data_IF_803068477301
#
_entry.id   IF_803068477301
#
_cell.length_a   1.000
_cell.length_b   1.000
_cell.length_c   1.000
_cell.angle_alpha   90.00
_cell.angle_beta   90.00
_cell.angle_gamma   90.00
#
_symmetry.space_group_name_H-M   'P 1'
#
loop_
_entity.id
_entity.type
_entity.pdbx_description
1 polymer ?
#
# COMPACT_ATOMS: atom_id res chain seq x y z
N UNK A 1 6.53 -28.35 16.58
CA UNK A 1 5.58 -27.09 15.91
C UNK A 1 6.16 -26.46 15.24
N UNK A 2 6.71 -26.05 14.01
CA UNK A 2 7.26 -24.63 13.40
C UNK A 2 6.59 -23.78 12.88
N UNK A 3 6.26 -22.51 14.12
CA UNK A 3 5.84 -21.32 12.82
C UNK A 3 6.61 -20.90 11.85
N UNK A 4 5.75 -21.33 10.93
CA UNK A 4 5.58 -20.94 9.42
C UNK A 4 4.78 -19.63 9.44
N UNK A 5 5.72 -18.79 9.23
CA UNK A 5 5.17 -17.34 8.37
C UNK A 5 5.29 -17.06 7.10
N UNK A 6 4.43 -17.20 6.61
CA UNK A 6 4.69 -16.29 5.09
C UNK A 6 5.43 -15.17 4.75
N UNK A 7 6.32 -14.81 3.65
CA UNK A 7 7.44 -13.84 3.62
C UNK A 7 6.77 -12.77 3.51
N UNK A 8 5.82 -12.62 3.05
CA UNK A 8 5.38 -11.08 2.82
C UNK A 8 4.81 -10.84 4.92
N UNK A 9 3.94 -11.58 5.15
CA UNK A 9 3.92 -11.51 6.62
C UNK A 9 4.60 -11.18 7.52
N UNK A 10 6.38 -11.74 7.05
CA UNK A 10 7.27 -11.33 8.05
C UNK A 10 7.74 -10.08 7.53
N UNK A 11 7.91 -9.64 6.33
CA UNK A 11 8.23 -8.38 5.96
C UNK A 11 7.71 -7.60 6.41
N UNK A 12 5.97 -7.55 6.53
CA UNK A 12 5.29 -6.77 7.15
C UNK A 12 5.62 -6.59 8.98
N UNK A 13 6.14 -7.60 9.62
CA UNK A 13 6.38 -7.26 10.94
C UNK A 13 7.19 -6.83 11.13
N UNK A 14 8.44 -7.16 10.09
CA UNK A 14 9.95 -6.36 10.23
C UNK A 14 9.97 -5.11 10.49
N UNK A 15 8.95 -4.57 9.25
CA UNK A 15 8.67 -3.44 8.97
C UNK A 15 7.61 -2.54 10.29
N UNK A 16 6.83 -3.13 11.09
CA UNK A 16 6.03 -2.40 11.52
C UNK A 16 4.89 -2.26 10.59
N UNK A 17 4.45 -3.00 9.77
CA UNK A 17 3.47 -2.62 8.48
C UNK A 17 1.99 -3.20 9.05
N UNK A 18 1.41 -2.72 9.15
CA UNK A 18 -0.25 -3.80 9.01
C UNK A 18 -0.84 -2.49 7.91
N UNK A 19 -2.14 -3.15 8.50
CA UNK A 19 -2.87 -3.19 6.34
C UNK A 19 -2.85 -0.90 6.05
N UNK A 20 -2.91 -0.04 7.07
CA UNK A 20 -3.22 1.22 6.70
C UNK A 20 -1.65 1.87 6.11
N UNK A 21 -0.48 0.67 6.56
CA UNK A 21 1.01 1.43 6.79
C UNK A 21 1.06 0.65 5.34
N UNK A 22 0.47 -0.37 4.91
CA UNK A 22 0.93 -1.25 3.19
C UNK A 22 0.28 0.20 2.14
N UNK A 23 -1.14 0.62 2.50
CA UNK A 23 -1.72 1.38 1.44
C UNK A 23 -0.69 2.61 1.37
N UNK A 24 0.07 3.58 2.56
CA UNK A 24 0.35 4.27 2.81
C UNK A 24 1.98 3.76 2.11
N UNK A 25 2.50 3.25 2.03
CA UNK A 25 4.18 2.18 1.33
C UNK A 25 3.48 3.42 -0.38
N UNK A 26 2.57 3.04 -0.89
CA UNK A 26 1.56 3.83 -2.24
C UNK A 26 1.18 4.90 -2.18
N UNK A 27 1.31 5.98 -1.32
CA UNK A 27 1.11 7.35 -1.08
C UNK A 27 0.95 7.96 -2.42
N UNK A 28 2.24 8.09 -2.97
CA UNK A 28 2.74 8.89 -3.57
C UNK A 28 1.91 8.66 -4.97
N UNK A 29 2.24 7.08 -5.26
CA UNK A 29 1.32 6.50 -6.18
C UNK A 29 -0.30 6.81 -6.57
N UNK A 30 -0.20 6.38 -5.27
CA UNK A 30 -2.10 6.71 -5.16
C UNK A 30 -2.26 8.21 -5.62
N UNK A 31 -1.03 9.48 -5.23
CA UNK A 31 -1.48 10.60 -5.46
C UNK A 31 -1.23 10.94 -7.02
N UNK A 32 -0.19 10.39 -7.80
CA UNK A 32 0.12 10.77 -9.14
C UNK A 32 -1.24 10.39 -9.87
N UNK A 33 -1.78 9.03 -9.54
CA UNK A 33 -2.95 8.41 -10.56
C UNK A 33 -4.01 9.35 -10.20
N UNK A 34 -4.52 9.55 -9.03
CA UNK A 34 -5.82 10.28 -8.62
C UNK A 34 -5.21 11.91 -9.68
N UNK A 35 -4.24 12.09 -9.61
CA UNK A 35 -4.13 13.84 -10.38
C UNK A 35 -4.37 13.78 -11.90
N UNK A 36 -3.92 12.48 -12.15
CA UNK A 36 -4.57 11.92 -13.50
C UNK A 36 -5.30 11.77 -14.10
N UNK A 37 -6.27 11.19 -13.15
CA UNK A 37 -7.85 10.60 -13.23
C UNK A 37 -8.37 12.01 -12.91
N UNK A 38 -8.15 13.08 -12.59
CA UNK A 38 -8.85 14.32 -12.12
C UNK A 38 -8.67 15.67 -13.21
N UNK A 39 -7.43 15.46 -14.44
CA UNK A 39 -7.95 15.82 -15.66
C UNK A 39 -8.66 15.14 -16.60
N UNK A 40 -8.29 13.68 -16.48
CA UNK A 40 -8.73 13.38 -17.47
C UNK A 40 -10.63 12.84 -16.91
N UNK A 41 -11.01 12.82 -16.26
CA UNK A 41 -12.51 12.73 -15.83
C UNK A 41 -12.77 14.04 -14.74
N UNK A 42 -13.02 15.48 -14.80
CA UNK A 42 -13.24 16.54 -14.23
C UNK A 42 -14.71 16.60 -13.85
N UNK A 43 -15.23 15.43 -13.70
CA UNK A 43 -16.40 15.76 -12.56
C UNK A 43 -16.58 14.52 -12.00
N UNK A 44 -15.42 13.77 -11.66
CA UNK A 44 -15.21 12.94 -10.58
C UNK A 44 -14.94 13.58 -9.40
#
# INVERSE_FOLDING_TARGET
MAFDVDAFRKDCLLRGLDQIGLTRVDEDAIAVYEYKQAQRFPWL
#
